data_IF_301414443001
#
_entry.id   IF_301414443001
#
_cell.length_a   1.000
_cell.length_b   1.000
_cell.length_c   1.000
_cell.angle_alpha   90.00
_cell.angle_beta   90.00
_cell.angle_gamma   90.00
#
_symmetry.space_group_name_H-M   'P 1'
#
loop_
_entity.id
_entity.type
_entity.pdbx_description
1 polymer ?
#
# COMPACT_ATOMS: atom_id res chain seq x y z
N UNK A 1 -10.05 -24.97 -19.08
CA UNK A 1 -10.50 -23.33 -18.10
C UNK A 1 -10.85 -23.74 -17.14
N UNK A 2 -10.68 -24.06 -15.74
CA UNK A 2 -11.11 -24.53 -14.28
C UNK A 2 -12.69 -23.73 -14.65
N UNK A 3 -13.62 -23.91 -13.81
CA UNK A 3 -14.12 -22.79 -13.00
C UNK A 3 -13.60 -21.66 -12.55
N UNK A 4 -14.42 -20.75 -11.72
CA UNK A 4 -13.65 -19.60 -10.93
C UNK A 4 -14.15 -19.86 -9.52
N UNK A 5 -14.64 -20.73 -8.81
CA UNK A 5 -14.81 -21.79 -7.48
C UNK A 5 -13.67 -22.41 -6.96
N UNK A 6 -13.64 -23.66 -8.64
CA UNK A 6 -12.23 -24.23 -8.66
C UNK A 6 -10.94 -23.73 -8.42
N UNK A 7 -10.63 -22.56 -9.92
CA UNK A 7 -9.46 -22.01 -9.68
C UNK A 7 -9.11 -21.42 -8.06
N UNK A 8 -10.18 -20.56 -7.98
CA UNK A 8 -9.90 -19.81 -6.59
C UNK A 8 -9.74 -20.85 -5.19
N UNK A 9 -10.08 -21.89 -5.15
CA UNK A 9 -9.97 -22.83 -4.50
C UNK A 9 -8.23 -23.94 -4.47
N UNK A 10 -7.96 -24.02 -5.57
CA UNK A 10 -6.46 -24.28 -6.00
C UNK A 10 -5.62 -23.37 -5.58
N UNK A 11 -5.94 -21.71 -5.81
CA UNK A 11 -5.12 -20.86 -5.51
C UNK A 11 -5.02 -20.48 -3.72
N UNK A 12 -6.42 -20.67 -3.37
CA UNK A 12 -6.14 -20.64 -1.83
C UNK A 12 -5.35 -22.01 -0.82
N UNK A 13 -4.78 -23.08 -1.85
CA UNK A 13 -4.29 -24.07 -1.24
C UNK A 13 -2.90 -23.98 -1.24
N UNK A 14 -2.22 -23.00 -2.27
CA UNK A 14 -1.20 -22.82 -2.46
C UNK A 14 -0.76 -22.26 -1.31
N UNK A 15 0.49 -22.80 -0.66
CA UNK A 15 1.76 -21.85 0.28
C UNK A 15 2.28 -20.49 -0.32
N UNK A 16 2.63 -20.35 -1.54
CA UNK A 16 3.47 -19.37 -2.15
C UNK A 16 2.90 -18.96 -3.75
N UNK A 17 2.85 -17.86 -3.95
CA UNK A 17 2.33 -17.51 -5.48
C UNK A 17 3.70 -16.93 -5.78
N UNK A 18 4.57 -17.61 -7.06
CA UNK A 18 5.50 -16.94 -7.31
C UNK A 18 5.62 -16.40 -8.89
N UNK A 19 6.23 -15.28 -9.14
CA UNK A 19 6.28 -14.09 -10.20
C UNK A 19 7.65 -14.75 -10.77
N UNK A 20 8.13 -15.45 -11.52
CA UNK A 20 9.77 -15.48 -12.25
C UNK A 20 9.44 -14.24 -13.34
N UNK A 21 8.60 -13.23 -13.54
CA UNK A 21 8.36 -12.39 -14.35
C UNK A 21 9.81 -11.29 -14.52
N UNK A 22 10.39 -10.84 -15.76
CA UNK A 22 11.38 -10.05 -15.86
C UNK A 22 10.71 -8.33 -15.59
N UNK A 23 9.77 -8.39 -16.54
CA UNK A 23 9.07 -7.01 -16.84
C UNK A 23 7.47 -7.76 -16.16
N UNK A 24 6.50 -6.32 -16.86
CA UNK A 24 5.43 -6.53 -16.44
C UNK A 24 4.26 -5.50 -15.83
N UNK A 25 2.99 -5.23 -16.38
CA UNK A 25 2.14 -4.04 -15.88
C UNK A 25 1.81 -4.91 -14.52
N UNK A 26 1.34 -4.27 -13.98
CA UNK A 26 0.08 -4.32 -12.60
C UNK A 26 -0.07 -5.74 -12.01
N UNK A 27 0.38 -6.70 -11.83
CA UNK A 27 0.49 -7.90 -11.78
C UNK A 27 -1.14 -8.54 -11.04
N UNK A 28 -2.27 -8.66 -11.43
CA UNK A 28 -3.50 -8.75 -11.01
C UNK A 28 -3.25 -10.18 -10.19
N UNK A 29 -3.11 -11.25 -10.21
CA UNK A 29 -2.64 -12.81 -10.18
C UNK A 29 -1.74 -12.59 -8.88
N UNK A 30 -1.12 -11.66 -8.82
CA UNK A 30 -1.18 -11.27 -7.11
C UNK A 30 -1.34 -10.81 -6.45
N UNK A 31 -2.45 -10.09 -7.17
CA UNK A 31 -3.05 -9.42 -5.74
C UNK A 31 -4.50 -10.23 -5.71
N UNK A 32 -4.73 -11.59 -6.65
CA UNK A 32 -5.66 -12.31 -6.72
C UNK A 32 -4.96 -13.13 -5.50
N UNK A 33 -3.91 -13.90 -5.38
CA UNK A 33 -3.43 -14.69 -4.40
C UNK A 33 -3.29 -14.24 -3.04
N UNK A 34 -2.88 -12.95 -2.97
CA UNK A 34 -2.74 -12.31 -1.55
C UNK A 34 -4.22 -12.05 -1.51
N UNK A 35 -5.64 -12.08 -2.23
CA UNK A 35 -7.00 -11.74 -1.74
C UNK A 35 -7.55 -13.76 -1.15
N UNK A 36 -6.98 -14.64 -1.81
CA UNK A 36 -7.45 -15.90 -1.02
C UNK A 36 -5.98 -16.15 0.08
N UNK A 37 -5.49 -15.20 0.59
CA UNK A 37 -4.53 -15.59 1.62
C UNK A 37 -2.96 -15.88 1.43
N UNK A 38 -2.65 -16.15 0.02
CA UNK A 38 -1.34 -16.63 -0.87
C UNK A 38 -0.35 -15.41 -0.50
N UNK A 39 0.50 -15.49 -0.22
CA UNK A 39 1.71 -14.49 0.00
C UNK A 39 2.35 -14.92 -1.47
N UNK A 40 3.00 -13.43 -1.81
CA UNK A 40 3.62 -13.67 -3.03
C UNK A 40 5.44 -13.59 -3.26
N UNK A 41 5.48 -14.26 -3.76
CA UNK A 41 7.56 -13.77 -3.87
C UNK A 41 7.71 -13.39 -5.27
N UNK A 42 8.19 -12.80 -5.88
CA UNK A 42 8.05 -11.74 -7.13
C UNK A 42 9.12 -11.20 -7.22
N UNK A 43 10.11 -11.16 -8.62
CA UNK A 43 11.23 -10.18 -8.84
C UNK A 43 10.91 -8.78 -8.21
N UNK A 44 12.16 -7.94 -8.25
CA UNK A 44 11.94 -6.22 -7.52
C UNK A 44 11.98 -5.42 -8.92
N UNK A 45 11.24 -5.54 -10.00
CA UNK A 45 10.90 -4.97 -11.16
C UNK A 45 9.42 -4.25 -11.06
N UNK A 46 9.38 -2.86 -11.38
CA UNK A 46 7.95 -1.86 -12.07
C UNK A 46 6.79 -3.23 -12.03
N UNK A 47 5.55 -2.30 -11.65
CA UNK A 47 4.45 -2.95 -11.15
C UNK A 47 4.48 -4.15 -10.19
N UNK A 48 5.49 -5.08 -9.79
CA UNK A 48 5.42 -6.06 -8.73
C UNK A 48 5.85 -5.16 -7.75
N UNK A 49 6.30 -4.00 -7.45
CA UNK A 49 6.51 -3.43 -6.39
C UNK A 49 4.78 -2.69 -5.72
N UNK A 50 4.61 -2.62 -6.50
CA UNK A 50 3.05 -2.08 -6.48
C UNK A 50 1.96 -3.21 -5.72
N UNK A 51 1.85 -4.23 -6.34
CA UNK A 51 1.43 -5.28 -5.61
C UNK A 51 2.14 -6.05 -4.89
N UNK A 52 3.00 -6.43 -4.45
CA UNK A 52 3.82 -6.88 -3.92
C UNK A 52 4.55 -5.91 -2.24
N UNK A 53 4.25 -6.31 -1.02
CA UNK A 53 4.64 -5.40 0.04
C UNK A 53 5.46 -6.32 0.82
N UNK A 54 7.08 -5.85 0.41
CA UNK A 54 8.27 -7.09 0.69
C UNK A 54 8.18 -6.79 2.50
N UNK A 55 8.32 -8.26 2.97
CA UNK A 55 8.18 -8.43 4.23
C UNK A 55 6.54 -8.80 4.36
N UNK A 56 5.75 -8.04 4.28
CA UNK A 56 4.71 -7.82 4.36
C UNK A 56 3.31 -9.07 3.83
N UNK A 57 3.36 -8.58 2.69
CA UNK A 57 2.61 -9.64 1.57
C UNK A 57 2.99 -11.06 1.19
N UNK A 58 4.37 -10.81 1.20
CA UNK A 58 5.26 -11.39 0.30
C UNK A 58 6.92 -10.92 0.41
N UNK A 59 7.52 -11.36 -0.76
CA UNK A 59 8.71 -11.51 -1.08
C UNK A 59 9.06 -10.68 -2.28
N UNK A 60 9.91 -9.50 -2.59
CA UNK A 60 10.97 -9.12 -3.51
C UNK A 60 12.24 -9.37 -3.79
N UNK A 61 12.88 -10.13 -4.75
CA UNK A 61 13.86 -10.28 -5.16
C UNK A 61 15.08 -9.65 -6.15
N UNK A 62 15.81 -8.59 -6.13
CA UNK A 62 16.98 -8.35 -6.95
C UNK A 62 17.34 -9.03 -7.40
N UNK A 63 17.28 -10.03 -7.95
CA UNK A 63 18.40 -11.76 -8.42
C UNK A 63 18.03 -11.62 -9.81
N UNK A 64 18.97 -13.11 -9.77
CA UNK A 64 18.59 -13.68 -11.48
C UNK A 64 17.57 -15.03 -11.00
N UNK A 65 17.59 -15.62 -12.07
CA UNK A 65 16.82 -16.95 -11.80
C UNK A 65 17.17 -17.94 -10.67
N UNK A 66 18.53 -17.91 -10.93
CA UNK A 66 18.51 -18.66 -9.76
C UNK A 66 18.82 -18.24 -8.24
N UNK A 67 18.47 -16.63 -7.94
CA UNK A 67 18.35 -16.69 -6.30
C UNK A 67 16.97 -16.38 -6.25
N UNK A 68 16.16 -16.59 -7.34
CA UNK A 68 15.12 -16.92 -7.05
C UNK A 68 14.42 -18.10 -6.52
N UNK A 69 15.16 -19.09 -7.33
CA UNK A 69 14.74 -20.61 -6.35
C UNK A 69 15.33 -20.87 -5.11
N UNK A 70 16.42 -19.78 -4.85
CA UNK A 70 16.61 -20.14 -3.56
C UNK A 70 15.58 -19.12 -2.63
N UNK A 71 15.57 -18.33 -3.13
CA UNK A 71 14.77 -17.26 -2.22
C UNK A 71 12.83 -18.26 -2.13
N UNK A 72 12.36 -18.72 -2.84
CA UNK A 72 11.18 -19.83 -2.98
C UNK A 72 11.58 -20.45 -1.25
N UNK A 73 12.42 -21.13 -1.36
CA UNK A 73 12.97 -21.83 -0.43
C UNK A 73 13.21 -21.63 0.88
N UNK A 74 13.80 -20.53 1.09
CA UNK A 74 13.69 -19.51 2.00
C UNK A 74 12.21 -19.28 2.63
N UNK A 75 11.58 -18.70 1.45
CA UNK A 75 10.24 -18.62 1.98
C UNK A 75 9.08 -19.18 2.41
N UNK A 76 9.57 -20.68 2.00
CA UNK A 76 8.89 -21.70 2.29
C UNK A 76 9.31 -22.56 3.28
N UNK A 77 10.26 -21.95 3.84
CA UNK A 77 10.96 -22.45 5.37
C UNK A 77 10.31 -21.51 6.13
N UNK A 78 10.40 -20.36 5.87
CA UNK A 78 9.27 -19.00 7.13
C UNK A 78 8.02 -19.47 7.16
N UNK A 79 7.56 -19.77 6.09
CA UNK A 79 6.05 -20.30 5.83
C UNK A 79 5.78 -21.30 6.60
N UNK A 80 6.36 -22.25 6.95
CA UNK A 80 6.36 -23.71 8.01
C UNK A 80 5.87 -22.85 9.06
N UNK A 81 6.22 -21.95 9.68
CA UNK A 81 5.67 -21.44 10.74
C UNK A 81 4.30 -21.35 10.83
N UNK A 82 3.29 -21.73 11.13
CA UNK A 82 1.70 -21.72 10.76
C UNK A 82 1.57 -19.98 11.59
N UNK A 83 2.01 -19.68 12.86
CA UNK A 83 1.96 -18.43 13.20
C UNK A 83 2.17 -17.21 11.94
N UNK A 84 3.02 -17.44 11.53
CA UNK A 84 4.01 -16.71 10.43
C UNK A 84 3.17 -16.48 9.38
N UNK A 85 2.72 -17.52 8.87
CA UNK A 85 2.06 -18.13 7.74
C UNK A 85 0.20 -16.97 7.72
N UNK A 86 -0.20 -17.49 8.74
CA UNK A 86 -1.53 -17.15 9.34
C UNK A 86 -1.27 -15.07 9.43
N UNK A 87 -0.55 -14.79 9.64
CA UNK A 87 0.01 -13.65 10.05
C UNK A 87 0.30 -12.81 8.21
N UNK A 88 0.82 -13.64 7.49
CA UNK A 88 1.34 -13.16 6.36
C UNK A 88 0.18 -12.80 5.34
N UNK A 89 -0.76 -14.43 5.39
CA UNK A 89 -1.72 -14.50 4.70
C UNK A 89 -3.25 -13.12 5.28
N UNK A 90 -3.17 -12.89 6.84
CA UNK A 90 -4.10 -11.87 6.77
C UNK A 90 -3.83 -10.17 6.12
N UNK A 91 -2.40 -9.79 6.66
CA UNK A 91 -1.34 -8.69 5.98
C UNK A 91 -1.67 -8.76 4.23
N UNK A 92 -1.65 -9.94 3.54
CA UNK A 92 -2.25 -10.56 1.82
C UNK A 92 -3.49 -9.74 1.92
N UNK A 93 -4.54 -10.51 2.70
CA UNK A 93 -5.70 -10.49 2.09
C UNK A 93 -6.29 -8.65 2.59
N UNK A 94 -5.92 -8.16 3.29
CA UNK A 94 -5.89 -6.89 3.76
C UNK A 94 -5.49 -5.78 3.14
N UNK A 95 -4.19 -6.26 2.45
CA UNK A 95 -3.66 -5.54 1.16
C UNK A 95 -3.84 -5.72 -0.25
N UNK A 96 -4.80 -6.50 -0.61
CA UNK A 96 -5.68 -7.20 -2.00
C UNK A 96 -7.21 -6.35 -1.69
N UNK A 97 -7.14 -6.58 -0.39
CA UNK A 97 -9.16 -5.95 -0.45
C UNK A 97 -8.73 -4.07 -0.55
N UNK A 98 -7.79 -3.50 -1.19
CA UNK A 98 -7.64 -2.64 -1.24
C UNK A 98 -8.39 -2.02 -2.48
N UNK A 99 -7.77 -3.15 -3.61
CA UNK A 99 -7.88 -3.22 -5.01
C UNK A 99 -9.18 -3.70 -5.27
N UNK A 100 -10.84 -2.67 -5.41
CA UNK A 100 -11.70 -3.22 -5.96
C UNK A 100 -12.19 -3.07 -6.82
N UNK A 101 -12.79 -3.74 -7.94
CA UNK A 101 -13.83 -2.96 -8.84
C UNK A 101 -14.61 -1.91 -8.62
N UNK A 102 -15.22 -2.14 -7.50
CA UNK A 102 -16.50 -1.09 -7.02
C UNK A 102 -15.40 0.26 -7.00
N UNK A 103 -14.21 0.43 -6.06
CA UNK A 103 -13.36 1.73 -6.16
C UNK A 103 -12.62 1.86 -7.17
N UNK A 104 -12.41 1.31 -7.92
CA UNK A 104 -11.99 1.83 -9.56
C UNK A 104 -13.00 2.26 -10.02
N UNK A 105 -13.98 1.33 -10.28
CA UNK A 105 -15.53 2.53 -10.92
C UNK A 105 -15.63 3.91 -10.54
N UNK A 106 -16.12 3.97 -9.04
CA UNK A 106 -15.97 5.20 -8.05
C UNK A 106 -15.36 5.93 -8.59
N UNK A 107 -14.02 5.63 -8.39
CA UNK A 107 -12.84 6.92 -8.90
C UNK A 107 -12.82 7.40 -10.24
N UNK A 108 -13.15 6.28 -11.14
CA UNK A 108 -13.31 6.60 -12.62
C UNK A 108 -14.69 7.61 -12.72
N UNK A 109 -15.90 7.37 -12.36
CA UNK A 109 -16.86 8.18 -11.68
C UNK A 109 -16.70 9.29 -11.12
N UNK A 110 -15.90 9.52 -10.45
CA UNK A 110 -15.13 10.84 -9.83
C UNK A 110 -14.61 11.45 -10.86
N UNK A 111 -13.87 10.89 -11.19
CA UNK A 111 -12.82 11.57 -12.15
C UNK A 111 -13.60 12.60 -13.54
N UNK A 112 -14.30 11.61 -13.80
CA UNK A 112 -15.23 11.92 -15.37
C UNK A 112 -15.82 13.08 -14.51
N UNK A 113 -16.73 13.10 -12.77
CA UNK A 113 -17.76 14.44 -12.77
C UNK A 113 -16.93 15.52 -12.66
N UNK A 114 -15.58 15.17 -12.33
CA UNK A 114 -14.91 16.49 -11.86
C UNK A 114 -14.46 17.30 -13.13
N UNK A 115 -14.41 16.53 -14.24
CA UNK A 115 -14.10 17.42 -15.42
C UNK A 115 -15.36 17.61 -16.38
N UNK A 116 -16.63 16.98 -15.55
CA UNK A 116 -17.69 17.26 -16.45
C UNK A 116 -17.58 19.00 -15.75
N UNK A 117 -17.79 19.05 -14.54
CA UNK A 117 -17.50 20.40 -13.29
C UNK A 117 -16.74 21.46 -13.86
N UNK A 118 -15.65 20.82 -14.57
CA UNK A 118 -14.76 21.84 -14.87
C UNK A 118 -14.65 22.20 -15.89
N UNK A 119 -15.46 21.64 -16.79
CA UNK A 119 -15.89 22.17 -18.23
C UNK A 119 -16.93 22.91 -18.16
N UNK A 120 -18.17 22.91 -17.31
CA UNK A 120 -18.84 23.60 -17.27
C UNK A 120 -18.67 24.89 -16.76
N UNK A 121 -17.95 25.22 -15.60
CA UNK A 121 -17.06 26.29 -15.24
C UNK A 121 -16.18 27.70 -16.13
N UNK A 122 -15.84 26.59 -17.09
CA UNK A 122 -14.97 26.88 -18.35
C UNK A 122 -16.17 28.08 -19.19
N UNK A 123 -16.92 27.07 -19.16
CA UNK A 123 -18.19 27.77 -20.32
C UNK A 123 -19.14 28.70 -19.25
N UNK A 124 -18.62 28.89 -18.48
CA UNK A 124 -19.45 30.39 -17.54
C UNK A 124 -18.73 31.31 -17.28
N UNK A 125 -17.38 31.32 -17.83
CA UNK A 125 -16.09 32.28 -17.83
C UNK A 125 -15.88 32.23 -16.83
N UNK A 126 -15.55 31.37 -15.51
CA UNK A 126 -14.79 31.08 -14.70
C UNK A 126 -12.88 30.68 -14.76
N UNK A 127 -11.96 31.27 -14.11
CA UNK A 127 -10.87 30.46 -14.65
C UNK A 127 -10.42 29.35 -13.96
N UNK A 128 -9.56 28.44 -14.42
CA UNK A 128 -9.26 27.31 -14.47
C UNK A 128 -8.15 27.64 -12.62
N UNK A 129 -7.99 27.01 -11.60
CA UNK A 129 -7.84 27.05 -10.91
C UNK A 129 -6.62 25.61 -9.90
N UNK A 130 -6.53 24.83 -11.67
CA UNK A 130 -5.57 24.16 -11.88
C UNK A 130 -4.32 24.45 -12.81
N UNK A 131 -3.25 24.35 -12.39
CA UNK A 131 -2.05 24.22 -13.33
C UNK A 131 -2.25 23.16 -14.30
N UNK A 132 -1.93 23.14 -15.53
CA UNK A 132 -2.53 21.73 -16.58
C UNK A 132 -1.32 21.09 -16.67
N UNK A 133 -0.88 20.93 -15.80
CA UNK A 133 -0.05 19.47 -15.47
C UNK A 133 -0.32 18.33 -14.77
N UNK A 134 0.46 17.29 -14.94
CA UNK A 134 -0.03 16.03 -14.49
C UNK A 134 1.00 15.80 -13.51
N UNK A 135 1.49 16.33 -12.30
CA UNK A 135 2.29 16.51 -10.89
C UNK A 135 0.93 16.67 -10.02
N UNK A 136 1.68 15.51 -9.22
CA UNK A 136 0.79 15.34 -7.69
C UNK A 136 1.14 15.75 -6.37
N UNK A 137 1.16 16.79 -5.64
CA UNK A 137 1.95 17.01 -4.46
C UNK A 137 0.89 16.72 -3.51
N UNK A 138 1.90 15.40 -2.85
CA UNK A 138 1.46 15.84 -0.98
C UNK A 138 1.72 16.98 -0.33
N UNK A 139 0.89 17.20 0.09
CA UNK A 139 1.22 18.36 1.49
C UNK A 139 1.13 17.92 2.47
N UNK A 140 1.74 17.59 3.54
CA UNK A 140 1.13 17.37 5.14
C UNK A 140 1.80 18.73 5.75
N UNK A 141 0.57 18.66 6.74
CA UNK A 141 0.55 19.89 7.45
C UNK A 141 0.32 19.30 9.30
N UNK A 142 0.85 20.11 10.41
CA UNK A 142 0.17 20.13 11.38
C UNK A 142 -1.47 19.89 11.63
N UNK A 143 -1.87 19.29 12.32
CA UNK A 143 -3.12 20.18 12.23
C UNK A 143 -3.58 20.73 13.10
N UNK A 144 -2.73 21.54 14.08
CA UNK A 144 -2.16 22.29 15.18
C UNK A 144 -1.84 23.73 14.29
N UNK A 145 -1.57 23.40 13.47
CA UNK A 145 -1.29 24.84 12.40
C UNK A 145 -2.46 25.58 11.46
N UNK A 146 -3.34 24.63 11.43
CA UNK A 146 -4.58 24.56 10.75
C UNK A 146 -5.60 25.65 11.43
N UNK A 147 -5.66 26.81 11.38
CA UNK A 147 -6.69 27.71 12.20
C UNK A 147 -8.14 27.71 11.95
N UNK A 148 -8.46 26.86 11.36
CA UNK A 148 -10.10 26.58 10.58
C UNK A 148 -10.06 25.35 9.71
N UNK A 149 -11.28 25.07 9.63
CA UNK A 149 -11.96 23.79 8.87
C UNK A 149 -11.20 22.95 7.75
N UNK A 150 -10.14 22.84 7.69
CA UNK A 150 -9.59 22.70 6.28
C UNK A 150 -10.86 21.55 5.16
N UNK A 151 -11.36 20.59 5.71
CA UNK A 151 -12.15 20.08 5.03
C UNK A 151 -13.14 21.20 4.61
N UNK A 152 -13.36 22.38 4.41
CA UNK A 152 -14.10 22.99 3.87
C UNK A 152 -13.07 24.13 2.52
N UNK A 153 -11.81 23.61 3.07
CA UNK A 153 -11.05 24.18 2.14
C UNK A 153 -10.52 23.31 0.88
N UNK A 154 -11.02 21.72 1.02
CA UNK A 154 -10.45 20.96 0.06
C UNK A 154 -11.12 21.25 -1.39
N UNK A 155 -10.26 21.56 -2.31
CA UNK A 155 -10.70 20.82 -4.03
C UNK A 155 -11.16 20.06 -4.16
N UNK A 156 -12.45 19.78 -5.44
CA UNK A 156 -12.71 18.70 -5.62
C UNK A 156 -11.77 17.49 -6.19
N UNK A 157 -11.59 16.64 -6.03
CA UNK A 157 -10.72 15.49 -6.88
C UNK A 157 -9.03 15.85 -5.52
N UNK A 158 -8.67 16.21 -4.85
CA UNK A 158 -7.87 16.29 -3.83
C UNK A 158 -8.23 15.41 -3.01
N UNK A 159 -7.67 14.42 -2.14
CA UNK A 159 -7.63 13.36 -1.64
C UNK A 159 -6.93 13.78 0.04
N UNK A 160 -7.84 13.93 0.94
CA UNK A 160 -7.03 14.55 2.22
C UNK A 160 -7.48 13.15 3.27
N UNK A 161 -6.50 13.00 4.15
CA UNK A 161 -6.55 11.97 5.52
C UNK A 161 -5.85 13.31 6.61
N UNK A 162 -6.47 12.76 7.60
CA UNK A 162 -5.71 13.62 8.79
C UNK A 162 -5.68 12.05 10.23
N UNK A 163 -4.47 11.91 10.74
CA UNK A 163 -4.44 11.48 11.52
C UNK A 163 -4.68 12.04 13.01
N UNK A 164 -5.37 12.85 13.14
CA UNK A 164 -5.75 13.29 14.14
C UNK A 164 -4.16 14.28 15.05
N UNK A 165 -2.87 14.07 14.08
CA UNK A 165 -1.52 15.26 14.38
C UNK A 165 -1.54 16.16 13.20
N UNK A 166 -1.53 15.21 11.85
CA UNK A 166 -0.99 15.73 10.40
C UNK A 166 -2.13 15.22 10.08
N UNK A 167 -2.25 16.85 9.02
CA UNK A 167 -3.39 16.58 7.96
C UNK A 167 -2.51 16.43 6.68
N UNK A 168 -2.42 15.35 5.84
CA UNK A 168 -1.90 15.23 4.51
C UNK A 168 -3.20 15.14 3.33
N UNK A 169 -2.56 16.24 2.42
CA UNK A 169 -3.49 16.04 0.83
C UNK A 169 -2.81 15.35 -0.01
N UNK A 170 -3.12 14.86 -0.95
CA UNK A 170 -2.66 14.66 -2.13
C UNK A 170 -3.51 15.09 -3.24
N UNK A 171 -2.22 15.94 -3.94
CA UNK A 171 -3.31 17.38 -4.61
C UNK A 171 -2.80 16.89 -5.89
N UNK A 172 -4.05 16.72 -6.74
CA UNK A 172 -3.55 16.32 -7.92
C UNK A 172 -3.66 17.12 -9.33
N UNK A 173 -2.80 17.35 -10.06
CA UNK A 173 -2.51 18.73 -11.20
C UNK A 173 -2.39 19.98 -10.29
N UNK A 174 -1.69 19.67 -9.34
CA UNK A 174 -0.68 21.05 -8.52
C UNK A 174 0.61 20.91 -8.49
N UNK A 175 1.14 21.89 -8.22
CA UNK A 175 2.46 22.16 -8.51
C UNK A 175 2.94 23.01 -7.16
N UNK A 176 4.37 23.25 -7.19
CA UNK A 176 4.81 23.93 -6.23
C UNK A 176 4.38 25.67 -5.54
N UNK A 177 3.62 26.16 -6.83
CA UNK A 177 2.87 27.35 -6.69
C UNK A 177 1.73 27.10 -6.29
N UNK A 178 0.75 26.25 -7.00
CA UNK A 178 -0.20 26.06 -6.37
C UNK A 178 -0.52 25.81 -5.38
N UNK A 179 0.80 25.08 -4.58
CA UNK A 179 0.52 24.73 -2.88
C UNK A 179 0.67 25.87 -1.63
N UNK A 180 1.18 27.20 -2.12
CA UNK A 180 1.09 28.69 -1.74
C UNK A 180 -0.44 28.71 -1.62
N UNK A 181 -1.35 28.48 -2.94
CA UNK A 181 -2.82 29.04 -2.63
C UNK A 181 -3.86 28.48 -1.38
N UNK A 182 -2.96 27.26 -1.46
CA UNK A 182 -3.62 26.30 -1.05
C UNK A 182 -2.98 26.41 0.74
N UNK A 183 -1.94 26.31 1.03
CA UNK A 183 -1.86 26.89 2.26
C UNK A 183 -2.34 28.22 2.76
N UNK A 184 -2.55 29.44 1.91
CA UNK A 184 -3.52 30.69 2.14
C UNK A 184 -4.60 30.34 2.64
N UNK A 185 -5.63 29.69 2.55
CA UNK A 185 -6.66 29.11 2.50
C UNK A 185 -7.25 28.35 3.71
N UNK A 186 -5.87 27.59 3.90
CA UNK A 186 -5.63 26.89 4.92
C UNK A 186 -5.33 27.62 6.56
N UNK A 187 -4.74 29.08 6.41
CA UNK A 187 -4.02 30.07 7.40
C UNK A 187 -2.43 29.50 7.78
N UNK A 188 -2.06 29.23 6.87
CA UNK A 188 -0.69 28.24 8.00
C UNK A 188 0.51 28.85 6.89
N UNK A 189 1.43 28.96 7.63
CA UNK A 189 2.88 29.62 7.05
C UNK A 189 3.67 28.68 6.32
N UNK A 190 3.56 28.85 5.08
CA UNK A 190 4.71 27.62 4.33
C UNK A 190 5.76 27.86 5.02
N UNK A 191 6.41 28.85 5.67
CA UNK A 191 7.98 28.87 6.44
C UNK A 191 7.60 27.56 7.56
N UNK A 192 6.64 27.43 8.61
CA UNK A 192 6.69 26.19 9.30
C UNK A 192 7.79 25.48 8.60
N UNK A 193 8.54 25.10 9.36
CA UNK A 193 9.09 23.15 9.00
C UNK A 193 8.64 22.31 9.45
N UNK A 194 7.27 22.13 9.87
CA UNK A 194 6.79 20.85 10.13
C UNK A 194 5.64 21.30 8.77
N UNK A 195 5.95 21.83 8.11
CA UNK A 195 5.11 21.35 6.75
C UNK A 195 5.94 20.69 6.02
N UNK A 196 5.27 20.01 5.05
CA UNK A 196 6.17 19.73 4.06
C UNK A 196 5.22 19.55 2.64
N UNK A 197 5.60 19.85 1.44
CA UNK A 197 5.43 19.70 0.19
C UNK A 197 6.53 19.07 -0.38
N UNK A 198 5.80 18.05 -0.99
CA UNK A 198 6.98 17.05 -1.53
C UNK A 198 5.55 16.56 -3.38
N UNK A 199 6.59 16.22 -4.31
CA UNK A 199 6.22 15.36 -5.07
C UNK A 199 5.79 14.36 -5.36
N UNK A 200 4.78 13.59 -5.11
CA UNK A 200 4.45 12.68 -5.06
C UNK A 200 5.11 11.40 -5.48
N UNK A 201 4.89 10.18 -4.25
CA UNK A 201 6.24 8.90 -4.92
C UNK A 201 5.05 8.05 -5.35
N UNK A 202 5.41 7.06 -5.26
CA UNK A 202 4.23 6.32 -6.17
C UNK A 202 3.69 5.29 -4.92
N UNK A 203 4.52 4.97 -3.34
CA UNK A 203 3.68 5.01 -2.71
C UNK A 203 2.90 5.87 -2.34
N UNK A 204 2.82 6.79 -2.33
CA UNK A 204 2.16 8.19 -1.60
C UNK A 204 0.00 7.60 -2.78
N UNK A 205 0.33 7.52 -4.09
CA UNK A 205 -0.57 6.72 -4.46
C UNK A 205 -1.19 5.90 -4.77
N UNK A 206 -0.99 5.39 -3.69
CA UNK A 206 -1.44 3.74 -3.25
C UNK A 206 -2.10 3.60 -1.60
N UNK A 207 -1.80 5.13 -1.15
CA UNK A 207 -2.00 5.46 0.12
C UNK A 207 -1.52 5.27 1.17
N UNK A 208 -0.08 5.00 1.30
CA UNK A 208 0.62 4.69 1.69
C UNK A 208 1.45 5.60 3.02
N UNK A 209 0.25 6.42 3.92
CA UNK A 209 0.85 7.53 4.36
C UNK A 209 1.81 7.19 5.78
N UNK A 210 1.70 6.32 5.79
CA UNK A 210 1.78 6.03 7.60
C UNK A 210 1.82 4.60 8.15
N UNK A 211 2.70 3.68 7.42
CA UNK A 211 2.61 2.18 8.08
C UNK A 211 4.50 2.12 8.45
N UNK A 212 4.60 2.29 10.08
CA UNK A 212 5.92 1.86 9.91
C UNK A 212 5.07 0.14 10.97
N UNK A 213 4.84 -0.81 9.63
CA UNK A 213 4.93 -1.64 10.57
C UNK A 213 5.95 -2.83 10.31
N UNK A 214 6.44 -4.06 11.38
CA UNK A 214 7.07 -5.23 11.30
C UNK A 214 7.17 -5.51 10.00
N UNK A 215 8.02 -5.40 8.82
CA UNK A 215 8.19 -6.09 7.97
C UNK A 215 9.40 -7.38 8.31
N UNK A 216 8.60 -8.12 7.57
CA UNK A 216 9.22 -9.98 7.82
C UNK A 216 10.15 -10.17 6.87
N UNK A 217 11.57 -9.84 7.20
CA UNK A 217 12.60 -10.35 6.26
C UNK A 217 12.89 -11.45 6.18
N UNK A 218 13.41 -12.13 5.08
CA UNK A 218 13.50 -14.03 4.55
C UNK A 218 14.74 -14.03 5.72
N UNK A 219 15.82 -13.42 6.02
CA UNK A 219 16.85 -14.01 6.69
C UNK A 219 16.14 -13.59 8.56
N UNK A 220 15.43 -12.76 9.12
CA UNK A 220 14.73 -12.39 9.97
C UNK A 220 14.87 -13.82 10.73
N UNK A 221 13.43 -14.25 9.44
CA UNK A 221 12.44 -14.97 10.21
C UNK A 221 13.06 -16.80 9.77
N UNK A 222 13.94 -17.16 9.02
CA UNK A 222 14.76 -18.32 9.57
C UNK A 222 15.75 -18.41 10.72
N UNK A 223 15.97 -17.39 10.98
CA UNK A 223 16.66 -17.22 12.65
C UNK A 223 16.55 -17.23 13.83
N UNK A 224 15.14 -17.17 14.06
CA UNK A 224 14.65 -17.12 15.17
C UNK A 224 14.13 -18.54 15.24
N UNK A 225 15.34 -19.31 16.76
CA UNK A 225 14.91 -20.98 17.02
C UNK A 225 13.77 -20.91 17.76
N UNK A 226 12.68 -21.63 17.18
CA UNK A 226 11.80 -22.19 17.90
C UNK A 226 12.04 -22.39 19.46
N UNK A 227 11.15 -21.57 20.00
CA UNK A 227 11.47 -22.16 21.48
C UNK A 227 9.79 -23.07 21.93
N UNK A 228 10.50 -24.31 21.67
CA UNK A 228 9.74 -25.64 22.34
C UNK A 228 9.39 -24.54 24.15
N UNK A 229 8.13 -24.98 24.07
CA UNK A 229 7.48 -24.62 25.49
C UNK A 229 7.74 -26.16 26.07
N UNK A 230 8.59 -26.42 26.51
CA UNK A 230 8.56 -27.46 27.73
C UNK A 230 7.61 -27.28 28.56
N UNK A 231 6.47 -28.51 28.14
CA UNK A 231 5.31 -28.63 29.38
C UNK A 231 6.08 -29.37 30.38
N UNK A 232 6.84 -28.72 31.02
CA UNK A 232 7.04 -29.59 32.23
C UNK A 232 5.85 -29.67 33.35
N UNK A 233 5.34 -30.24 33.37
CA UNK A 233 4.43 -31.15 34.20
C UNK A 233 4.75 -32.86 34.24
N UNK A 234 5.92 -33.01 34.82
CA UNK A 234 6.57 -34.63 34.88
C UNK A 234 6.82 -34.90 36.56
N UNK A 235 5.71 -34.84 37.21
CA UNK A 235 6.17 -34.73 39.14
C UNK A 235 7.36 -36.33 39.07
N UNK A 236 8.40 -35.62 39.73
CA UNK A 236 9.49 -36.57 40.64
C UNK A 236 8.38 -38.19 41.16
N UNK A 237 9.55 -38.69 42.18
CA UNK A 237 9.38 -39.94 42.96
C UNK A 237 9.19 -41.40 41.96
N UNK A 238 10.24 -42.21 42.40
CA UNK A 238 10.94 -42.73 43.23
C UNK A 238 12.25 -43.63 43.19
N UNK A 239 13.17 -43.57 43.80
CA UNK A 239 14.07 -44.32 44.18
C UNK A 239 13.84 -45.89 44.24
N UNK A 240 14.29 -46.70 43.94
CA UNK A 240 14.99 -47.99 44.42
C UNK A 240 16.34 -49.00 43.77
#
# INVERSE_FOLDING_TARGET
RLPDAERDAVLGAAWLTVSASDGGDWAPSLIEANGAGVPALARRVSGMTDAVRHGRTGWLVDGTSAELGAAVSRALTVLADPVVAATMAGRARSWAARFTWTGTAAGLLTAVGLEDARLERRRHGFAERRAGNDLVVVLSVPESAIRGEWQTSRRAGDVWVSDGTVVRGLLAGADEGDVQGILDRLDVDRTDPAVSVLVARHADLLGQWSDPEDAIDLAEAVGRPVEVRSDDQGGDRHAA
#
